data_IF_298302786999
#
_entry.id   IF_298302786999
#
_cell.length_a   1.000
_cell.length_b   1.000
_cell.length_c   1.000
_cell.angle_alpha   90.00
_cell.angle_beta   90.00
_cell.angle_gamma   90.00
#
_symmetry.space_group_name_H-M   'P 1'
#
loop_
_entity.id
_entity.type
_entity.pdbx_description
1 polymer ?
#
# COMPACT_ATOMS: atom_id res chain seq x y z
N UNK A 1 -7.32 -5.12 -11.68
CA UNK A 1 -6.08 -5.44 -11.81
C UNK A 1 -5.34 -4.42 -11.91
N UNK A 2 -4.41 -4.15 -11.65
CA UNK A 2 -3.29 -2.86 -11.31
C UNK A 2 -2.54 -2.50 -13.16
N UNK A 3 -2.10 -1.19 -12.71
CA UNK A 3 -1.27 -0.59 -13.77
C UNK A 3 -0.22 0.42 -13.53
N UNK A 4 0.40 0.33 -13.83
CA UNK A 4 1.76 1.61 -13.88
C UNK A 4 1.94 2.20 -14.65
N UNK A 5 2.05 3.90 -14.68
CA UNK A 5 2.72 4.61 -15.68
C UNK A 5 3.27 5.95 -14.79
N UNK A 6 4.35 5.80 -15.61
CA UNK A 6 5.18 6.79 -15.59
C UNK A 6 5.04 8.30 -15.46
N UNK A 7 3.83 8.66 -16.34
CA UNK A 7 2.85 10.00 -16.44
C UNK A 7 1.34 9.77 -16.21
N UNK A 8 1.22 10.85 -15.53
CA UNK A 8 0.12 10.98 -14.86
C UNK A 8 -0.97 10.96 -16.21
N UNK A 9 -0.91 11.70 -16.99
CA UNK A 9 -1.70 11.76 -18.33
C UNK A 9 -1.95 9.94 -18.68
N UNK A 10 -0.85 9.98 -18.74
CA UNK A 10 -1.01 8.29 -19.81
C UNK A 10 -2.26 7.53 -18.70
N UNK A 11 -1.87 7.24 -17.11
CA UNK A 11 -2.60 6.71 -16.42
C UNK A 11 -4.49 7.21 -15.94
N UNK A 12 -4.00 8.61 -16.26
CA UNK A 12 -5.61 9.09 -15.98
C UNK A 12 -6.64 8.71 -17.47
N UNK A 13 -5.76 8.57 -19.21
CA UNK A 13 -6.11 8.13 -19.94
C UNK A 13 -6.47 6.63 -20.15
N UNK A 14 -5.88 5.74 -19.62
CA UNK A 14 -6.06 4.30 -19.24
C UNK A 14 -7.26 4.33 -18.54
N UNK A 15 -7.21 4.97 -17.11
CA UNK A 15 -8.56 5.22 -16.33
C UNK A 15 -10.03 5.91 -16.59
N UNK A 16 -10.15 6.45 -17.97
CA UNK A 16 -11.18 6.67 -18.18
C UNK A 16 -11.61 5.61 -19.47
N UNK A 17 -10.33 5.16 -20.11
CA UNK A 17 -10.66 4.03 -21.16
C UNK A 17 -11.69 2.83 -20.51
N UNK A 18 -11.26 2.69 -19.05
CA UNK A 18 -11.79 1.50 -18.56
C UNK A 18 -13.02 1.92 -17.75
N UNK A 19 -12.83 3.02 -17.36
CA UNK A 19 -14.24 3.39 -16.79
C UNK A 19 -15.57 3.58 -17.70
N UNK A 20 -14.85 3.70 -18.85
CA UNK A 20 -16.21 4.15 -19.57
C UNK A 20 -16.53 1.95 -20.34
N UNK A 21 -15.79 1.50 -19.97
CA UNK A 21 -16.20 0.01 -19.82
C UNK A 21 -17.21 -0.72 -18.72
N UNK A 22 -17.50 0.84 -18.13
CA UNK A 22 -18.13 -0.03 -16.89
C UNK A 22 -17.16 -0.95 -15.76
N UNK A 23 -16.20 -0.30 -15.81
CA UNK A 23 -15.40 -1.00 -14.61
C UNK A 23 -14.99 0.19 -13.60
N UNK A 24 -14.65 -0.09 -12.26
CA UNK A 24 -14.71 0.69 -11.31
C UNK A 24 -13.04 0.83 -11.31
N UNK A 25 -12.69 2.33 -11.63
CA UNK A 25 -11.62 2.64 -11.79
C UNK A 25 -11.05 3.68 -10.62
N UNK A 26 -9.70 3.50 -9.73
CA UNK A 26 -8.91 4.63 -9.33
C UNK A 26 -7.64 4.84 -10.16
N UNK A 27 -7.12 6.05 -10.15
CA UNK A 27 -5.92 6.58 -10.78
C UNK A 27 -5.33 7.49 -9.26
N UNK A 28 -4.08 7.12 -8.27
CA UNK A 28 -3.53 7.70 -7.39
C UNK A 28 -2.19 7.34 -7.82
N UNK A 29 -0.85 9.15 -7.06
CA UNK A 29 0.60 8.80 -7.34
C UNK A 29 0.77 7.16 -6.21
N UNK A 30 2.16 7.05 -6.90
CA UNK A 30 2.66 6.09 -5.59
C UNK A 30 3.82 6.76 -5.21
N UNK A 31 4.69 6.25 -4.17
CA UNK A 31 5.97 7.26 -3.58
C UNK A 31 7.06 6.47 -4.00
N UNK A 32 6.82 5.35 -4.43
CA UNK A 32 8.05 4.37 -4.80
C UNK A 32 7.70 3.10 -6.09
N UNK A 33 8.67 3.06 -7.01
CA UNK A 33 8.46 2.40 -8.30
C UNK A 33 9.83 0.98 -8.32
N UNK A 34 9.43 0.26 -8.15
CA UNK A 34 10.58 -0.77 -8.33
C UNK A 34 11.08 -0.83 -9.98
N UNK A 35 11.71 -1.33 -10.56
CA UNK A 35 12.31 -1.41 -12.11
C UNK A 35 12.71 -3.15 -11.40
N UNK A 36 12.42 -3.68 -10.42
CA UNK A 36 12.85 -5.15 -10.05
C UNK A 36 14.31 -5.82 -10.83
N UNK A 37 14.98 -5.05 -10.38
CA UNK A 37 16.80 -5.06 -11.20
C UNK A 37 16.73 -5.07 -12.68
N UNK A 38 15.33 -4.49 -13.37
CA UNK A 38 16.01 -4.40 -14.99
C UNK A 38 16.80 -3.49 -15.27
N UNK A 39 17.15 -2.17 -14.54
CA UNK A 39 18.20 -1.36 -14.48
C UNK A 39 19.69 -1.53 -14.37
N UNK A 40 19.66 -3.00 -13.98
CA UNK A 40 21.35 -3.18 -13.66
C UNK A 40 22.37 -3.20 -14.87
N UNK A 41 22.15 -3.27 -16.11
CA UNK A 41 22.81 -2.96 -17.27
C UNK A 41 23.33 -1.36 -16.98
N UNK A 42 22.58 -0.72 -16.80
CA UNK A 42 22.83 0.97 -16.45
C UNK A 42 23.34 1.15 -14.93
N UNK A 43 23.33 0.21 -14.58
CA UNK A 43 24.46 0.69 -13.11
C UNK A 43 23.41 0.54 -11.87
N UNK A 44 21.95 0.09 -12.28
CA UNK A 44 21.20 -0.64 -10.60
C UNK A 44 20.15 -0.02 -10.96
N UNK A 45 19.19 -0.56 -10.07
CA UNK A 45 18.20 0.48 -10.19
C UNK A 45 18.18 2.02 -9.21
N UNK A 46 17.14 2.87 -9.57
CA UNK A 46 17.10 4.47 -8.91
C UNK A 46 16.22 4.19 -7.84
N UNK A 47 17.29 4.92 -6.77
CA UNK A 47 17.24 5.76 -5.54
C UNK A 47 15.91 6.73 -6.01
N UNK A 48 14.51 6.83 -5.51
CA UNK A 48 14.10 7.92 -5.81
C UNK A 48 13.71 8.73 -5.02
N UNK A 49 14.00 10.31 -4.84
CA UNK A 49 14.09 10.90 -4.11
C UNK A 49 12.61 11.32 -2.97
N UNK A 50 11.74 10.00 -3.57
CA UNK A 50 10.64 10.45 -2.50
C UNK A 50 10.87 8.92 -1.43
N UNK A 51 11.32 8.63 -1.53
CA UNK A 51 12.21 7.32 -0.25
C UNK A 51 13.10 7.20 0.16
N UNK A 52 14.02 8.17 -0.27
CA UNK A 52 15.79 8.15 0.53
C UNK A 52 15.45 8.89 1.40
N UNK A 53 14.38 9.81 1.97
CA UNK A 53 14.25 10.32 2.95
C UNK A 53 13.09 10.05 4.38
N UNK A 54 13.37 9.08 4.06
CA UNK A 54 12.13 8.23 4.95
C UNK A 54 13.01 7.92 6.12
N UNK A 55 12.01 8.07 7.42
CA UNK A 55 12.87 7.05 8.54
C UNK A 55 13.21 5.93 8.39
N UNK A 56 15.29 5.81 8.88
CA UNK A 56 16.01 5.09 8.50
C UNK A 56 15.23 3.54 8.51
N UNK A 57 14.76 3.02 9.42
CA UNK A 57 13.88 1.69 9.24
C UNK A 57 13.02 1.04 8.51
N UNK A 58 12.13 2.44 7.67
CA UNK A 58 11.46 2.41 6.81
C UNK A 58 12.22 1.87 5.31
N UNK A 59 13.06 2.87 5.53
CA UNK A 59 13.86 2.72 4.15
C UNK A 59 14.94 1.77 4.17
N UNK A 60 15.74 0.85 5.09
CA UNK A 60 15.74 -0.18 4.66
C UNK A 60 14.99 -1.22 4.67
N UNK A 61 14.42 -1.38 5.33
CA UNK A 61 12.74 -2.14 5.04
C UNK A 61 12.56 -2.22 3.57
N UNK A 62 12.47 -1.24 2.80
CA UNK A 62 11.88 -1.03 1.35
C UNK A 62 13.07 -1.71 0.74
N UNK A 63 14.25 -1.50 1.05
CA UNK A 63 15.66 -1.84 0.16
C UNK A 63 15.59 -3.32 0.33
N UNK A 64 15.65 -3.49 1.82
CA UNK A 64 15.54 -5.43 1.54
C UNK A 64 14.55 -6.04 0.50
N UNK A 65 13.19 -5.47 0.69
CA UNK A 65 12.18 -6.13 -0.06
C UNK A 65 12.42 -5.97 -1.62
N UNK A 66 13.10 -4.96 -2.24
CA UNK A 66 13.44 -4.43 -3.51
C UNK A 66 14.49 -5.79 -3.98
N UNK A 67 15.53 -5.64 -3.18
CA UNK A 67 16.82 -6.75 -3.04
C UNK A 67 16.42 -7.74 -3.12
N UNK A 68 15.40 -8.26 -2.46
CA UNK A 68 14.82 -9.88 -2.66
C UNK A 68 13.92 -9.85 -4.11
N UNK A 69 13.79 -9.31 -4.55
CA UNK A 69 12.86 -9.75 -6.13
C UNK A 69 14.39 -10.03 -7.39
N UNK A 70 15.22 -9.28 -7.28
CA UNK A 70 16.45 -9.70 -7.54
C UNK A 70 17.38 -10.83 -7.13
N UNK A 71 17.26 -11.43 -6.50
CA UNK A 71 17.30 -12.84 -5.71
C UNK A 71 16.85 -13.82 -6.22
N UNK A 72 15.74 -13.54 -5.87
CA UNK A 72 14.52 -14.74 -6.36
C UNK A 72 13.43 -14.07 -7.14
N UNK A 73 13.04 -14.64 -8.68
CA UNK A 73 11.80 -14.26 -8.95
C UNK A 73 11.19 -15.32 -9.47
N UNK A 74 9.77 -15.62 -9.00
CA UNK A 74 8.68 -16.44 -10.02
C UNK A 74 8.22 -15.93 -11.33
N UNK A 75 8.61 -16.30 -12.21
CA UNK A 75 7.50 -15.92 -13.67
C UNK A 75 6.12 -16.61 -13.08
N UNK A 76 5.28 -15.13 -13.53
CA UNK A 76 3.66 -14.69 -13.36
C UNK A 76 3.31 -15.58 -12.09
N UNK A 77 4.12 -15.67 -10.99
CA UNK A 77 3.53 -15.69 -9.48
C UNK A 77 3.75 -14.50 -8.49
N UNK A 78 3.29 -13.88 -8.97
CA UNK A 78 3.05 -12.61 -8.02
C UNK A 78 3.21 -12.90 -6.16
N UNK A 79 2.42 -13.64 -6.24
CA UNK A 79 1.98 -14.03 -4.42
C UNK A 79 2.97 -14.29 -4.07
N UNK A 80 3.78 -15.36 -4.83
CA UNK A 80 5.20 -16.14 -4.40
C UNK A 80 6.22 -14.88 -3.72
N UNK A 81 6.25 -13.88 -5.06
CA UNK A 81 7.65 -12.98 -5.10
C UNK A 81 7.45 -12.15 -4.07
N UNK A 82 5.95 -11.58 -3.93
CA UNK A 82 6.00 -10.39 -2.26
C UNK A 82 5.64 -11.29 -1.35
N UNK A 83 5.48 -12.44 -1.00
CA UNK A 83 5.85 -13.45 -0.23
C UNK A 83 7.29 -13.37 0.56
N UNK A 84 7.65 -13.87 -0.49
CA UNK A 84 9.36 -13.96 -0.42
C UNK A 84 10.01 -12.28 0.13
N UNK A 85 10.02 -11.06 -1.01
CA UNK A 85 10.32 -10.41 -0.19
C UNK A 85 9.92 -9.80 0.89
N UNK A 86 9.01 -9.84 1.29
CA UNK A 86 7.88 -9.45 2.56
C UNK A 86 8.95 -10.20 3.87
N UNK A 87 8.98 -11.87 3.49
CA UNK A 87 10.07 -12.48 4.45
C UNK A 87 11.43 -11.71 4.81
N UNK A 88 12.12 -11.71 3.47
CA UNK A 88 13.36 -10.80 3.81
C UNK A 88 13.49 -9.99 4.35
N UNK A 89 12.27 -8.97 3.73
CA UNK A 89 12.25 -7.80 4.39
C UNK A 89 12.19 -7.58 6.01
N UNK A 90 11.48 -8.56 5.96
CA UNK A 90 11.13 -8.72 8.14
C UNK A 90 12.25 -9.21 9.01
N UNK A 91 13.11 -9.88 8.26
CA UNK A 91 13.93 -10.70 8.52
C UNK A 91 15.73 -9.25 8.30
N UNK A 92 15.67 -9.41 7.48
CA UNK A 92 16.33 -8.09 7.18
C UNK A 92 16.34 -6.96 8.40
N UNK A 93 15.48 -6.41 7.76
CA UNK A 93 15.05 -5.22 9.06
C UNK A 93 14.98 -5.58 10.39
N UNK A 94 14.64 -6.61 11.08
CA UNK A 94 14.64 -6.81 12.18
C UNK A 94 16.20 -7.27 12.94
N UNK A 95 17.22 -7.76 11.92
CA UNK A 95 18.86 -8.15 12.13
C UNK A 95 19.18 -6.23 11.81
N UNK A 96 18.94 -5.84 11.18
CA UNK A 96 19.66 -4.61 11.01
C UNK A 96 19.14 -3.50 12.28
N UNK A 97 18.17 -3.41 12.32
CA UNK A 97 17.87 -2.73 13.76
C UNK A 97 18.15 -3.65 15.19
N UNK A 98 18.70 -4.31 15.22
CA UNK A 98 19.46 -4.76 16.44
C UNK A 98 21.06 -5.06 16.51
N UNK A 99 21.81 -4.54 15.15
CA UNK A 99 22.89 -4.39 14.86
C UNK A 99 23.55 -3.39 14.52
N UNK A 100 22.53 -2.11 13.39
CA UNK A 100 23.43 -1.15 13.26
C UNK A 100 22.47 0.22 13.66
N UNK A 101 21.52 0.10 14.16
CA UNK A 101 20.03 1.12 14.32
C UNK A 101 20.64 1.98 15.72
N UNK A 102 20.28 3.05 15.83
CA UNK A 102 20.47 4.20 16.91
C UNK A 102 19.32 3.65 17.73
N UNK A 103 18.85 3.83 19.16
CA UNK A 103 17.23 3.53 19.71
C UNK A 103 16.19 4.32 19.22
N UNK A 104 16.79 5.72 18.77
CA UNK A 104 15.92 6.10 18.07
C UNK A 104 15.19 5.98 16.95
N UNK A 105 15.86 5.29 16.41
CA UNK A 105 15.55 4.63 15.07
C UNK A 105 14.87 3.48 15.33
N UNK A 106 15.15 2.74 15.90
CA UNK A 106 14.13 1.69 16.60
C UNK A 106 13.00 2.15 17.02
N UNK A 107 12.17 2.75 18.18
CA UNK A 107 11.44 3.94 18.30
C UNK A 107 10.56 4.32 17.31
N UNK A 108 11.07 4.89 16.75
CA UNK A 108 10.40 5.26 14.85
C UNK A 108 10.08 3.83 13.76
N UNK A 109 10.87 3.16 13.97
CA UNK A 109 10.28 2.27 13.43
C UNK A 109 9.57 1.36 13.97
N UNK A 110 9.09 0.86 15.31
CA UNK A 110 8.16 0.21 15.86
C UNK A 110 6.89 1.40 15.92
N UNK A 111 6.97 2.32 16.08
CA UNK A 111 5.55 3.04 15.56
C UNK A 111 5.24 3.53 14.19
N UNK A 112 6.19 3.26 13.21
CA UNK A 112 5.94 3.25 11.56
C UNK A 112 4.95 1.88 11.70
N UNK A 113 5.82 0.38 12.58
CA UNK A 113 5.35 -0.81 11.83
C UNK A 113 3.78 -0.76 12.50
N UNK A 114 3.93 -0.46 13.97
CA UNK A 114 2.21 -0.23 14.72
C UNK A 114 1.44 0.33 13.79
N UNK A 115 1.50 1.38 13.08
CA UNK A 115 0.45 2.33 12.50
C UNK A 115 0.29 1.62 10.99
N UNK A 116 1.32 0.57 10.21
CA UNK A 116 0.80 -0.21 9.25
C UNK A 116 0.53 -1.34 9.32
N UNK A 117 0.53 -2.27 11.12
CA UNK A 117 -0.19 -2.90 11.60
C UNK A 117 -1.94 -3.12 11.68
N UNK A 118 -1.96 -1.76 12.48
CA UNK A 118 -3.43 -1.04 12.60
C UNK A 118 -4.09 -1.10 11.34
N UNK A 119 -3.55 -0.23 10.31
CA UNK A 119 -4.07 -0.11 8.55
C UNK A 119 -4.39 -1.31 8.09
N UNK A 120 -3.11 -2.35 8.23
CA UNK A 120 -3.69 -3.83 7.67
C UNK A 120 -4.79 -4.52 7.92
N UNK A 121 -4.69 -4.04 9.48
CA UNK A 121 -6.24 -5.00 9.68
C UNK A 121 -7.44 -4.06 9.57
N UNK A 122 -7.65 -2.76 9.56
CA UNK A 122 -8.85 -1.70 9.02
C UNK A 122 -9.06 -2.67 7.43
N UNK A 123 -7.96 -2.56 6.71
CA UNK A 123 -8.48 -3.37 5.34
C UNK A 123 -8.68 -4.21 4.92
N UNK A 124 -8.14 -5.33 5.95
CA UNK A 124 -8.25 -6.68 5.46
C UNK A 124 -10.29 -6.67 6.59
N UNK A 125 -10.56 -6.33 7.47
CA UNK A 125 -11.97 -6.11 8.05
C UNK A 125 -12.79 -5.66 6.85
N UNK A 126 -12.62 -4.72 5.94
CA UNK A 126 -12.99 -4.16 5.30
C UNK A 126 -13.51 -4.62 3.66
N UNK A 127 -12.24 -5.31 3.32
CA UNK A 127 -11.97 -7.03 2.76
C UNK A 127 -13.08 -7.74 3.00
N UNK A 128 -13.03 -8.42 4.36
CA UNK A 128 -14.09 -9.47 4.41
C UNK A 128 -15.45 -8.92 4.22
N UNK A 129 -15.38 -7.36 4.79
CA UNK A 129 -17.11 -6.70 4.51
C UNK A 129 -17.49 -7.01 3.07
N UNK A 130 -17.11 -6.43 2.44
CA UNK A 130 -16.86 -6.29 0.79
C UNK A 130 -17.10 -7.74 0.40
N UNK A 131 -16.46 -8.66 0.83
CA UNK A 131 -16.23 -9.99 0.32
C UNK A 131 -17.97 -10.56 0.56
N UNK A 132 -18.43 -10.47 1.63
CA UNK A 132 -19.83 -11.04 2.24
C UNK A 132 -21.11 -10.47 1.48
N UNK A 133 -21.08 -8.95 0.96
CA UNK A 133 -21.72 -8.14 0.25
C UNK A 133 -21.93 -8.64 -1.05
N UNK A 134 -20.43 -9.09 -1.51
CA UNK A 134 -20.81 -9.49 -2.74
C UNK A 134 -21.36 -11.52 -2.97
N UNK A 135 -20.90 -12.16 -2.04
CA UNK A 135 -21.39 -13.25 -1.47
C UNK A 135 -23.16 -13.15 -1.44
N UNK A 136 -23.81 -12.44 -0.63
CA UNK A 136 -24.96 -12.19 -1.02
C UNK A 136 -25.55 -11.68 -1.91
N UNK A 137 -25.08 -11.33 -2.91
CA UNK A 137 -25.32 -10.41 -4.32
C UNK A 137 -25.76 -12.14 -5.00
N UNK A 138 -24.99 -13.00 -4.64
CA UNK A 138 -25.01 -14.32 -5.66
C UNK A 138 -25.70 -15.44 -5.23
N UNK A 139 -26.02 -15.38 -4.02
CA UNK A 139 -26.99 -16.04 -3.45
C UNK A 139 -28.64 -15.98 -3.18
N UNK A 140 -28.61 -14.48 -2.96
CA UNK A 140 -29.73 -13.40 -3.22
C UNK A 140 -30.08 -12.91 -4.10
N UNK A 141 -29.75 -12.90 -5.62
CA UNK A 141 -29.76 -12.28 -6.82
C UNK A 141 -30.06 -10.72 -6.41
N UNK A 142 -29.65 -10.29 -5.81
CA UNK A 142 -29.46 -8.82 -4.82
C UNK A 142 -29.39 -7.90 -6.80
N UNK A 143 -30.66 -7.34 -6.26
CA UNK A 143 -30.52 -5.95 -7.87
C UNK A 143 -28.92 -5.15 -7.82
N UNK A 144 -28.79 -4.43 -8.71
CA UNK A 144 -27.37 -3.70 -8.58
C UNK A 144 -27.61 -2.71 -7.62
N UNK A 145 -28.49 -1.62 -7.79
CA UNK A 145 -28.73 -0.62 -6.41
C UNK A 145 -28.96 -0.64 -5.03
N UNK A 146 -29.11 -2.45 -4.69
CA UNK A 146 -28.93 -2.50 -3.25
C UNK A 146 -27.54 -3.17 -3.04
N UNK A 147 -26.95 -3.62 -3.73
CA UNK A 147 -25.44 -4.08 -4.06
C UNK A 147 -24.42 -2.59 -3.81
N UNK A 148 -24.89 -1.56 -4.57
CA UNK A 148 -24.01 -0.31 -4.70
C UNK A 148 -24.04 0.68 -3.36
N UNK A 149 -25.92 0.28 -2.54
CA UNK A 149 -25.73 0.88 -1.72
C UNK A 149 -24.62 0.29 -0.36
N UNK A 150 -25.35 -0.81 -0.16
CA UNK A 150 -24.30 -1.73 0.58
C UNK A 150 -22.47 -1.51 0.47
N UNK A 151 -22.04 -1.22 -0.52
CA UNK A 151 -20.69 -0.87 -1.24
C UNK A 151 -20.33 0.16 -0.50
N UNK A 152 -21.28 1.42 -0.77
CA UNK A 152 -21.11 2.93 -0.69
C UNK A 152 -21.35 2.89 1.45
N UNK A 153 -21.84 1.97 1.60
CA UNK A 153 -22.02 2.39 3.35
C UNK A 153 -20.79 1.56 3.82
N UNK A 154 -20.33 0.61 3.22
CA UNK A 154 -18.91 -0.11 4.07
C UNK A 154 -17.91 0.66 4.06
N UNK A 155 -17.67 1.14 2.46
CA UNK A 155 -16.83 2.03 2.11
C UNK A 155 -16.55 3.53 2.95
N UNK A 156 -18.15 4.41 3.01
CA UNK A 156 -17.99 4.99 4.58
C UNK A 156 -17.23 4.85 5.59
N UNK A 157 -17.91 3.58 6.30
CA UNK A 157 -17.59 2.61 7.28
C UNK A 157 -15.80 2.74 7.61
N UNK A 158 -15.21 2.71 6.38
CA UNK A 158 -13.92 2.74 5.87
C UNK A 158 -13.31 3.51 6.18
N UNK A 159 -13.92 4.81 5.77
CA UNK A 159 -13.31 6.14 5.40
C UNK A 159 -13.19 6.92 7.16
N UNK A 160 -14.69 6.41 7.82
CA UNK A 160 -14.77 6.85 9.33
C UNK A 160 -14.09 6.37 10.08
N UNK A 161 -13.67 4.82 9.89
CA UNK A 161 -12.67 4.27 10.92
C UNK A 161 -11.16 4.42 10.33
N UNK A 162 -10.44 4.96 9.49
CA UNK A 162 -9.37 5.41 8.92
C UNK A 162 -9.58 6.80 9.47
N UNK A 163 -10.33 7.49 9.21
CA UNK A 163 -10.30 9.51 10.17
C UNK A 163 -9.76 8.98 11.44
N UNK A 164 -10.47 8.52 12.25
CA UNK A 164 -10.65 7.43 13.64
C UNK A 164 -9.29 7.15 13.69
N UNK A 165 -8.34 6.83 13.21
CA UNK A 165 -7.27 5.75 13.58
C UNK A 165 -6.49 7.40 13.16
N UNK A 166 -6.39 7.86 12.07
CA UNK A 166 -5.24 8.72 11.82
C UNK A 166 -5.34 9.93 12.85
N UNK A 167 -6.41 10.20 13.73
CA UNK A 167 -6.67 11.29 15.05
C UNK A 167 -5.87 10.47 15.88
N UNK A 168 -6.38 9.01 16.20
CA UNK A 168 -4.87 8.65 16.92
C UNK A 168 -3.67 8.63 16.70
N UNK A 169 -2.96 9.01 16.06
CA UNK A 169 -1.79 8.69 15.35
C UNK A 169 -1.47 10.45 15.64
N UNK A 170 -2.46 11.31 15.21
CA UNK A 170 -1.58 12.60 15.58
C UNK A 170 -1.78 13.42 16.66
N UNK A 171 -2.70 12.48 17.68
CA UNK A 171 -2.61 13.07 19.46
C UNK A 171 -1.63 12.33 20.08
N UNK A 172 -1.04 11.36 19.36
CA UNK A 172 0.09 10.90 20.01
C UNK A 172 1.14 11.49 20.18
N UNK A 173 1.97 11.53 21.67
CA UNK A 173 2.70 12.34 21.70
C UNK A 173 3.96 12.42 21.16
N UNK A 174 4.73 13.57 20.19
CA UNK A 174 5.54 13.17 19.00
C UNK A 174 4.85 12.59 17.32
N UNK A 175 3.28 12.67 17.14
CA UNK A 175 2.57 12.63 16.12
C UNK A 175 2.97 13.49 15.25
N UNK A 176 3.91 12.47 14.35
CA UNK A 176 3.71 13.05 12.98
C UNK A 176 2.37 12.70 11.81
N UNK A 177 1.71 13.04 11.45
CA UNK A 177 1.35 12.80 10.18
C UNK A 177 1.89 11.29 9.64
N UNK A 178 1.04 9.90 8.95
CA UNK A 178 1.65 9.64 8.28
C UNK A 178 1.81 10.20 6.94
N UNK A 179 3.07 9.95 6.49
CA UNK A 179 3.42 10.27 5.51
C UNK A 179 2.68 9.61 4.01
N UNK A 180 1.35 10.14 3.93
CA UNK A 180 0.34 10.05 3.02
C UNK A 180 1.19 10.85 2.13
N UNK A 181 1.66 10.79 0.62
CA UNK A 181 1.31 11.21 -0.35
C UNK A 181 0.22 11.87 -0.42
N UNK A 182 -0.03 12.90 -1.03
CA UNK A 182 -1.20 14.22 -1.23
C UNK A 182 -2.12 13.52 -2.18
N UNK A 183 -1.71 12.39 -2.79
CA UNK A 183 -2.55 11.45 -3.78
C UNK A 183 -3.31 10.18 -3.23
N UNK A 184 -2.57 9.62 -2.11
CA UNK A 184 -3.14 8.46 -1.33
C UNK A 184 -4.69 9.31 -0.81
N UNK A 185 -4.37 10.41 0.08
CA UNK A 185 -5.31 10.68 0.92
C UNK A 185 -6.45 11.43 -0.14
N UNK A 186 -6.02 11.84 -1.30
CA UNK A 186 -6.67 12.10 -2.00
C UNK A 186 -8.08 11.32 -2.79
N UNK A 187 -7.49 9.93 -2.81
CA UNK A 187 -8.43 8.80 -3.56
C UNK A 187 -9.36 8.18 -2.08
N UNK A 188 -8.66 8.52 -1.26
CA UNK A 188 -9.99 8.15 0.23
C UNK A 188 -11.11 8.88 0.65
N UNK A 189 -10.82 10.17 0.10
CA UNK A 189 -11.71 11.24 0.37
C UNK A 189 -12.66 11.81 -0.22
N UNK A 190 -12.57 10.77 -1.67
CA UNK A 190 -14.11 10.78 -3.02
C UNK A 190 -15.32 9.74 -2.87
#
# INVERSE_FOLDING_TARGET
>A
GYRGYFQEADAQAEGARLAAQGLEVDVYGVPAYSTLGYMNWAGGDPLLSTFIAWPEGDFVRLLFHELAHQVVYAQNDTLFNESFATAVERIGVAQWLATQSTPAAREAYATSEARRSAFRALTRATRTRLAAIYEQKELQALEDHALNAMKTEAMKAFRDDYAALRARWLDAPGGTPPRATTAQVAGYDR
#
